data_IF_011860177882
#
_entry.id   IF_011860177882
#
_cell.length_a   1.000
_cell.length_b   1.000
_cell.length_c   1.000
_cell.angle_alpha   90.00
_cell.angle_beta   90.00
_cell.angle_gamma   90.00
#
_symmetry.space_group_name_H-M   'P 1'
#
loop_
_entity.id
_entity.type
_entity.pdbx_description
1 polymer ?
#
# COMPACT_ATOMS: atom_id res chain seq x y z
N UNK A 1 11.48 -0.14 -20.99
CA UNK A 1 11.48 1.13 -20.58
C UNK A 1 9.86 1.06 -19.78
N UNK A 2 10.04 1.69 -17.89
CA UNK A 2 9.51 1.48 -17.56
C UNK A 2 8.18 2.04 -17.63
N UNK A 3 6.73 1.24 -17.53
CA UNK A 3 5.83 2.31 -17.79
C UNK A 3 5.06 3.42 -16.89
N UNK A 4 4.57 4.76 -17.34
CA UNK A 4 4.65 6.09 -17.37
C UNK A 4 3.99 5.94 -15.76
N UNK A 5 2.93 4.76 -15.88
CA UNK A 5 1.90 4.52 -14.21
C UNK A 5 2.57 4.53 -13.16
N UNK A 6 3.67 3.62 -13.35
CA UNK A 6 4.49 2.34 -12.61
C UNK A 6 5.71 3.56 -12.13
N UNK A 7 6.20 4.03 -12.93
CA UNK A 7 7.02 5.75 -12.55
C UNK A 7 6.51 6.64 -11.61
N UNK A 8 4.80 6.67 -11.66
CA UNK A 8 4.12 7.62 -11.10
C UNK A 8 4.05 7.12 -9.33
N UNK A 9 3.50 5.89 -9.55
CA UNK A 9 3.51 4.88 -8.19
C UNK A 9 4.84 5.13 -7.45
N UNK A 10 5.90 4.63 -8.15
CA UNK A 10 6.93 4.74 -7.32
C UNK A 10 7.08 6.27 -7.00
N UNK A 11 7.43 7.15 -7.62
CA UNK A 11 7.09 8.88 -7.33
C UNK A 11 6.46 9.15 -6.05
N UNK A 12 4.66 8.50 -6.17
CA UNK A 12 4.00 8.94 -4.89
C UNK A 12 4.37 7.73 -4.14
N UNK A 13 5.19 6.79 -3.99
CA UNK A 13 6.20 6.01 -2.53
C UNK A 13 7.29 6.95 -2.01
N UNK A 14 8.17 7.28 -3.33
CA UNK A 14 9.44 8.93 -2.54
C UNK A 14 8.80 9.77 -1.94
N UNK A 15 7.62 10.25 -2.30
CA UNK A 15 7.56 11.25 -1.62
C UNK A 15 6.68 11.49 -0.21
N UNK A 16 6.10 9.35 0.22
CA UNK A 16 5.59 9.28 0.79
C UNK A 16 6.48 9.05 1.95
N UNK A 17 7.82 8.32 1.77
CA UNK A 17 8.92 8.35 2.74
C UNK A 17 9.32 9.57 3.12
N UNK A 18 10.30 10.73 1.88
CA UNK A 18 9.90 12.04 1.91
C UNK A 18 9.23 12.60 3.64
N UNK A 19 7.79 12.71 3.24
CA UNK A 19 6.73 13.40 3.98
C UNK A 19 7.38 12.69 5.25
N UNK A 20 8.06 11.21 5.62
CA UNK A 20 7.81 11.06 7.39
C UNK A 20 9.40 10.85 7.42
N UNK A 21 9.99 11.37 6.82
CA UNK A 21 11.98 11.58 7.05
C UNK A 21 11.75 12.53 8.75
N UNK A 22 12.93 11.47 9.65
CA UNK A 22 13.14 12.67 10.82
C UNK A 22 11.86 12.42 11.72
N UNK A 23 10.57 11.22 11.35
CA UNK A 23 9.62 11.48 12.43
C UNK A 23 9.91 10.45 13.52
N UNK A 24 9.86 10.44 14.34
CA UNK A 24 10.18 9.46 15.67
C UNK A 24 9.31 8.11 15.82
N UNK A 25 9.81 7.28 16.44
CA UNK A 25 8.70 6.18 16.83
C UNK A 25 8.01 6.21 17.98
N UNK A 26 7.79 7.49 18.33
CA UNK A 26 6.64 8.16 19.65
C UNK A 26 5.98 8.48 18.95
N UNK A 27 6.48 9.41 17.94
CA UNK A 27 5.25 10.23 17.10
C UNK A 27 4.54 9.47 16.15
N UNK A 28 4.95 8.47 15.31
CA UNK A 28 4.93 7.47 14.68
C UNK A 28 3.80 6.89 15.03
N UNK A 29 3.79 6.39 16.47
CA UNK A 29 2.99 5.75 16.80
C UNK A 29 1.50 6.26 17.50
N UNK A 30 1.91 7.51 17.75
CA UNK A 30 0.69 8.69 18.64
C UNK A 30 -0.44 9.04 17.51
N UNK A 31 -1.58 9.01 18.35
CA UNK A 31 -3.04 8.90 17.50
C UNK A 31 -3.22 10.27 17.91
N UNK A 32 -4.25 10.83 17.57
CA UNK A 32 -4.34 11.99 17.50
C UNK A 32 -6.26 11.56 16.33
N UNK A 33 -6.72 11.63 17.13
CA UNK A 33 -8.17 10.55 17.25
C UNK A 33 -9.14 11.67 16.22
N UNK A 34 -10.01 11.57 15.17
CA UNK A 34 -10.33 9.38 15.34
C UNK A 34 -8.98 9.07 14.12
N UNK A 35 -8.24 9.63 13.54
CA UNK A 35 -7.20 9.13 12.62
C UNK A 35 -6.53 8.08 13.21
N UNK A 36 -5.83 7.40 12.09
CA UNK A 36 -5.05 6.30 12.40
C UNK A 36 -3.42 6.85 12.40
N UNK A 37 -2.73 6.04 13.17
CA UNK A 37 -1.26 6.82 13.45
C UNK A 37 -0.53 6.69 12.58
N UNK A 38 0.65 7.27 11.88
CA UNK A 38 1.60 7.34 10.73
C UNK A 38 2.20 5.85 10.98
N UNK A 39 2.43 4.96 11.62
CA UNK A 39 3.35 3.95 11.80
C UNK A 39 1.84 3.04 10.73
N UNK A 40 0.70 3.26 10.95
CA UNK A 40 -0.26 2.41 10.78
C UNK A 40 -0.40 2.55 9.53
N UNK A 41 -0.14 3.74 8.48
CA UNK A 41 -0.52 4.48 7.39
C UNK A 41 0.37 3.79 6.43
N UNK A 42 1.99 3.72 7.29
CA UNK A 42 3.26 3.06 6.43
C UNK A 42 2.94 1.22 5.91
N UNK A 43 2.16 0.55 7.61
CA UNK A 43 1.58 -0.87 7.01
C UNK A 43 0.58 -1.02 6.16
N UNK A 44 -0.43 -0.18 6.82
CA UNK A 44 -1.73 -0.28 5.22
C UNK A 44 -1.19 0.19 3.74
N UNK A 45 -0.31 0.72 4.03
CA UNK A 45 -0.30 0.95 2.36
C UNK A 45 0.80 -0.44 1.92
N UNK A 46 1.43 -0.92 2.63
CA UNK A 46 2.41 -1.93 2.38
C UNK A 46 1.10 -3.24 2.29
N UNK A 47 0.14 -3.22 3.06
CA UNK A 47 -1.05 -4.27 2.77
C UNK A 47 -1.21 -4.21 1.62
N UNK A 48 -1.88 -2.84 1.03
CA UNK A 48 -2.60 -2.70 0.18
C UNK A 48 -1.79 -3.30 -1.30
N UNK A 49 -0.61 -3.01 -1.53
CA UNK A 49 0.88 -3.23 -2.47
C UNK A 49 0.61 -4.86 -2.36
N UNK A 50 0.88 -5.59 -0.81
CA UNK A 50 0.71 -6.85 -0.73
C UNK A 50 -0.30 -7.72 -1.62
N UNK A 51 -1.51 -7.21 -1.28
CA UNK A 51 -3.03 -7.58 -1.63
C UNK A 51 -2.38 -7.45 -3.74
N UNK A 52 -2.62 -6.46 -4.08
CA UNK A 52 -2.88 -6.31 -6.00
C UNK A 52 -1.64 -6.39 -6.36
N UNK A 53 -0.38 -6.57 -6.13
CA UNK A 53 0.80 -6.33 -6.96
C UNK A 53 1.51 -7.87 -6.38
N UNK A 54 1.29 -8.51 -4.99
CA UNK A 54 1.98 -9.35 -5.00
C UNK A 54 1.21 -10.92 -5.02
N UNK A 55 0.05 -10.93 -4.07
CA UNK A 55 -1.23 -11.81 -4.28
C UNK A 55 -1.26 -11.73 -5.60
N UNK A 56 -1.86 -10.93 -6.42
CA UNK A 56 -2.06 -11.38 -8.07
C UNK A 56 -1.73 -11.48 -8.69
N UNK A 57 -0.07 -11.10 -8.68
CA UNK A 57 0.76 -11.18 -9.80
C UNK A 57 1.29 -12.95 -9.35
N UNK A 58 1.70 -13.36 -8.07
CA UNK A 58 2.02 -14.25 -8.18
C UNK A 58 1.28 -15.69 -7.11
N UNK A 59 0.65 -15.17 -6.83
CA UNK A 59 -0.27 -15.99 -5.25
C UNK A 59 0.58 -15.91 -4.37
N UNK A 60 0.90 -15.04 -4.13
CA UNK A 60 2.06 -15.21 -2.55
C UNK A 60 1.73 -13.84 -1.48
N UNK A 61 1.77 -14.16 -0.67
CA UNK A 61 1.41 -13.30 0.57
C UNK A 61 2.78 -13.08 1.63
N UNK A 62 3.84 -12.50 1.14
CA UNK A 62 5.07 -12.23 2.53
C UNK A 62 4.13 -11.80 3.83
N UNK A 63 3.63 -11.28 4.23
CA UNK A 63 2.59 -10.67 5.22
C UNK A 63 1.42 -10.86 5.64
N UNK A 64 1.12 -12.50 5.85
CA UNK A 64 -0.08 -12.71 5.79
C UNK A 64 -0.92 -12.61 7.62
N UNK A 65 -0.15 -11.93 8.36
CA UNK A 65 -1.06 -11.09 9.57
C UNK A 65 -1.14 -9.81 9.51
N UNK A 66 -0.83 -9.34 8.30
CA UNK A 66 -0.21 -7.77 7.97
C UNK A 66 -1.93 -7.09 8.37
N UNK A 67 -2.48 -7.69 7.57
CA UNK A 67 -4.28 -6.99 7.34
C UNK A 67 -4.73 -7.68 8.86
N UNK A 68 -4.85 -7.67 9.74
CA UNK A 68 -5.19 -7.86 11.26
C UNK A 68 -4.83 -7.14 11.68
N UNK A 69 -3.74 -6.54 11.68
CA UNK A 69 -3.18 -5.27 12.16
C UNK A 69 -3.48 -4.18 12.30
N UNK A 70 -3.45 -3.90 10.18
CA UNK A 70 -3.45 -2.67 9.43
C UNK A 70 -4.64 -2.35 8.45
N UNK A 71 -5.48 -3.42 8.32
CA UNK A 71 -6.20 -4.02 7.43
C UNK A 71 -7.21 -2.67 7.14
N UNK A 72 -8.22 -2.54 5.87
CA UNK A 72 -8.90 -1.38 6.06
C UNK A 72 -10.41 -2.59 6.95
N UNK A 73 -10.87 -1.58 7.82
CA UNK A 73 -12.06 -1.82 8.72
C UNK A 73 -11.39 -2.58 9.76
N UNK A 74 -10.19 -2.89 10.66
CA UNK A 74 -9.80 -3.25 11.59
C UNK A 74 -9.48 -2.24 12.48
N UNK A 75 -9.51 -2.56 14.03
CA UNK A 75 -9.23 -1.65 15.16
C UNK A 75 -7.96 -1.20 14.49
N UNK A 76 -7.58 0.21 15.13
CA UNK A 76 -6.47 0.71 14.99
C UNK A 76 -5.84 0.58 15.64
N UNK A 77 -4.36 0.38 15.72
CA UNK A 77 -3.48 -0.17 16.39
C UNK A 77 -2.27 0.75 16.07
N UNK A 78 -1.12 0.20 16.76
CA UNK A 78 -0.41 1.58 16.94
C UNK A 78 0.86 0.44 16.85
N UNK A 79 1.21 0.16 15.73
CA UNK A 79 2.42 -0.78 15.35
C UNK A 79 4.19 -0.12 15.57
N UNK A 80 4.81 -0.79 16.08
CA UNK A 80 6.24 0.09 15.56
C UNK A 80 6.57 0.26 14.97
N UNK A 81 6.88 1.23 14.42
CA UNK A 81 7.72 2.16 13.09
C UNK A 81 8.26 1.52 12.09
N UNK A 82 9.21 0.89 13.13
CA UNK A 82 10.75 0.65 12.29
C UNK A 82 9.94 -0.99 11.19
N UNK A 83 9.03 -1.73 12.64
CA UNK A 83 8.29 -3.46 11.90
C UNK A 83 8.03 -2.62 10.87
N UNK A 84 6.64 -1.41 10.39
CA UNK A 84 6.22 -1.05 9.22
C UNK A 84 6.86 -0.95 8.80
N UNK A 85 8.17 -0.24 8.32
CA UNK A 85 8.89 0.19 7.26
C UNK A 85 9.70 -1.79 6.99
N UNK A 86 10.06 -2.35 7.88
CA UNK A 86 10.63 -3.49 7.12
C UNK A 86 9.40 -3.86 6.25
N UNK A 87 8.57 -4.14 7.03
CA UNK A 87 7.33 -5.06 6.35
C UNK A 87 7.11 -3.73 5.04
N UNK A 88 7.23 -2.67 4.51
CA UNK A 88 6.92 -1.45 4.11
C UNK A 88 7.73 -2.31 2.82
N UNK A 89 9.43 -2.42 3.01
CA UNK A 89 10.45 -2.50 2.21
C UNK A 89 10.41 -3.63 1.61
N UNK A 90 9.72 -5.03 2.45
CA UNK A 90 9.73 -6.16 2.10
C UNK A 90 8.84 -6.53 1.00
N UNK A 91 7.78 -5.69 1.05
CA UNK A 91 6.16 -5.60 0.03
C UNK A 91 6.53 -4.95 -1.50
N UNK A 92 7.43 -3.95 -1.03
CA UNK A 92 7.99 -3.16 -2.03
C UNK A 92 9.20 -3.53 -3.15
N UNK A 93 9.86 -4.18 -2.42
CA UNK A 93 10.86 -5.01 -3.43
C UNK A 93 10.37 -6.08 -4.06
N UNK A 94 9.32 -6.96 -3.10
CA UNK A 94 8.52 -7.60 -4.09
C UNK A 94 7.68 -7.78 -5.01
N UNK A 95 6.92 -5.98 -4.76
CA UNK A 95 6.30 -5.88 -6.37
C UNK A 95 7.26 -5.49 -7.37
N UNK A 96 8.45 -4.78 -6.90
CA UNK A 96 9.49 -4.00 -8.35
C UNK A 96 9.31 -5.12 -9.44
N UNK A 97 9.72 -6.22 -9.14
CA UNK A 97 9.63 -7.43 -10.61
C UNK A 97 8.42 -7.72 -11.36
N UNK A 98 7.00 -7.55 -10.94
CA UNK A 98 6.06 -7.24 -11.49
C UNK A 98 5.59 -5.70 -11.75
N UNK A 99 6.31 -4.85 -11.40
CA UNK A 99 6.08 -3.76 -12.17
C UNK A 99 7.00 -3.08 -13.03
N UNK A 100 8.65 -3.48 -13.56
CA UNK A 100 8.74 -3.59 -14.62
C UNK A 100 8.10 -4.20 -15.62
N UNK A 101 7.65 -5.87 -15.77
CA UNK A 101 6.73 -6.11 -16.54
C UNK A 101 5.43 -5.05 -17.23
N UNK A 102 5.48 -4.75 -17.00
CA UNK A 102 3.93 -3.74 -16.69
C UNK A 102 3.95 -3.42 -18.39
N UNK A 103 3.42 -3.59 -19.73
CA UNK A 103 3.41 -3.36 -20.61
C UNK A 103 1.93 -2.26 -20.46
N UNK A 104 2.00 -1.25 -21.62
CA UNK A 104 0.55 -1.12 -21.81
C UNK A 104 -0.78 -1.65 -22.24
N UNK A 105 -0.31 -3.07 -23.23
CA UNK A 105 -0.91 -4.18 -23.03
C UNK A 105 -1.89 -4.58 -22.00
N UNK A 106 -1.21 -4.99 -20.95
CA UNK A 106 -0.94 -5.39 -19.30
C UNK A 106 -2.36 -4.47 -18.66
N UNK A 107 -2.27 -3.34 -18.85
CA UNK A 107 -3.02 -2.39 -17.94
C UNK A 107 -5.38 -2.64 -18.04
N UNK A 108 -5.10 -3.44 -19.07
CA UNK A 108 -6.67 -4.25 -19.10
C UNK A 108 -6.83 -5.37 -18.69
N UNK A 109 -5.91 -5.95 -18.40
CA UNK A 109 -5.73 -7.32 -17.84
C UNK A 109 -6.38 -7.40 -16.30
N UNK A 110 -7.40 -8.37 -16.12
CA UNK A 110 -7.30 -8.71 -14.60
C UNK A 110 -6.61 -10.25 -14.10
N UNK A 111 -6.00 -10.10 -12.96
CA UNK A 111 -5.02 -11.04 -12.75
C UNK A 111 -5.88 -11.88 -12.06
N UNK A 112 -6.08 -12.97 -12.03
CA UNK A 112 -6.52 -14.19 -11.01
C UNK A 112 -5.90 -14.98 -9.88
N UNK A 113 -5.71 -15.36 -8.97
CA UNK A 113 -5.10 -16.01 -8.17
C UNK A 113 -6.03 -17.85 -7.69
N UNK A 114 -5.06 -18.17 -7.11
CA UNK A 114 -5.87 -19.54 -6.72
C UNK A 114 -6.80 -19.24 -5.17
N UNK A 115 -7.86 -19.99 -4.68
CA UNK A 115 -8.80 -19.24 -3.41
C UNK A 115 -7.66 -19.49 -2.25
N UNK A 116 -7.04 -20.35 -2.50
CA UNK A 116 -6.24 -20.37 -0.84
C UNK A 116 -5.16 -19.41 -0.29
N UNK A 117 -4.46 -18.67 -1.92
CA UNK A 117 -3.53 -17.70 -1.78
C UNK A 117 -4.50 -16.22 -1.58
N UNK A 118 -5.63 -16.19 -1.02
CA UNK A 118 -7.03 -15.09 -1.04
C UNK A 118 -7.04 -15.53 0.57
N UNK A 119 -7.64 -16.64 0.71
CA UNK A 119 -7.35 -17.03 2.22
C UNK A 119 -6.56 -16.41 3.17
N UNK A 120 -4.95 -16.43 2.98
CA UNK A 120 -3.82 -15.79 3.72
C UNK A 120 -4.29 -14.62 3.44
N UNK A 121 -4.26 -14.14 2.40
CA UNK A 121 -4.55 -12.29 1.99
C UNK A 121 -5.35 -11.72 2.95
N UNK A 122 -6.67 -12.44 2.87
CA UNK A 122 -8.13 -11.83 3.82
C UNK A 122 -7.66 -12.28 5.41
N UNK A 123 -6.93 -13.21 5.74
CA UNK A 123 -6.45 -13.77 6.97
C UNK A 123 -7.25 -12.06 8.12
N UNK A 124 -8.22 -12.37 8.86
CA UNK A 124 -8.96 -11.86 9.92
C UNK A 124 -9.69 -10.51 9.41
N UNK A 125 -9.68 -9.99 7.98
CA UNK A 125 -10.96 -9.22 7.35
C UNK A 125 -11.96 -10.16 6.63
N UNK A 126 -12.13 -10.64 6.41
CA UNK A 126 -13.62 -11.83 6.18
C UNK A 126 -13.85 -12.64 7.06
N UNK A 127 -15.63 -13.00 7.14
CA UNK A 127 -15.86 -13.65 7.51
C UNK A 127 -15.87 -15.03 6.96
N UNK A 128 -15.90 -15.98 7.95
CA UNK A 128 -15.77 -17.34 8.09
C UNK A 128 -16.50 -17.88 6.36
N UNK A 129 -17.98 -17.19 6.39
CA UNK A 129 -19.03 -17.41 5.66
C UNK A 129 -18.57 -17.19 4.36
N UNK A 130 -17.80 -15.59 4.20
CA UNK A 130 -17.28 -15.24 2.77
C UNK A 130 -16.12 -16.32 2.71
N UNK A 131 -15.26 -16.57 3.43
CA UNK A 131 -14.11 -17.37 2.58
C UNK A 131 -14.69 -18.48 2.23
N UNK A 132 -15.52 -18.91 2.67
CA UNK A 132 -16.38 -20.12 2.25
C UNK A 132 -16.54 -20.34 0.83
N UNK A 133 -17.37 -19.29 0.78
CA UNK A 133 -18.08 -18.66 -1.05
C UNK A 133 -16.73 -18.14 -2.28
N UNK A 134 -15.87 -17.92 -1.29
CA UNK A 134 -14.35 -17.89 -1.76
C UNK A 134 -13.63 -18.95 -2.69
N UNK A 135 -13.49 -19.84 -1.49
CA UNK A 135 -12.96 -20.61 -1.85
C UNK A 135 -13.50 -22.18 -2.59
N UNK A 136 -14.79 -21.96 -2.37
CA UNK A 136 -15.88 -22.77 -3.36
C UNK A 136 -15.56 -22.51 -5.29
N UNK A 137 -14.66 -21.26 -5.11
CA UNK A 137 -14.58 -20.98 -6.69
C UNK A 137 -13.45 -21.37 -7.67
N UNK A 138 -13.58 -21.64 -8.50
CA UNK A 138 -11.98 -22.23 -9.50
C UNK A 138 -10.92 -21.62 -9.09
N UNK A 139 -11.21 -20.29 -9.46
CA UNK A 139 -10.25 -18.91 -9.40
C UNK A 139 -10.82 -17.76 -9.06
N UNK A 140 -10.05 -17.28 -8.36
CA UNK A 140 -10.85 -15.23 -7.99
C UNK A 140 -9.59 -14.30 -8.76
N UNK A 141 -10.69 -13.75 -9.31
CA UNK A 141 -10.45 -12.71 -10.58
C UNK A 141 -10.47 -11.67 -9.84
N UNK A 142 -9.46 -10.31 -9.78
CA UNK A 142 -9.45 -9.35 -9.11
C UNK A 142 -10.44 -8.45 -10.08
N UNK A 143 -10.92 -7.45 -9.38
CA UNK A 143 -12.07 -6.58 -9.24
C UNK A 143 -11.83 -5.17 -10.12
N UNK A 144 -10.15 -5.37 -10.08
CA UNK A 144 -9.87 -3.84 -10.87
C UNK A 144 -8.73 -4.52 -11.87
N UNK A 145 -9.03 -3.96 -13.08
CA UNK A 145 -7.52 -4.23 -14.07
C UNK A 145 -6.36 -4.10 -13.69
N UNK A 146 -4.68 -4.01 -14.18
CA UNK A 146 -3.95 -3.47 -13.98
C UNK A 146 -3.60 -2.17 -14.04
N UNK A 147 -4.40 -1.41 -14.56
CA UNK A 147 -4.27 0.03 -14.69
C UNK A 147 -4.91 0.70 -13.77
N UNK A 148 -6.05 0.24 -12.87
CA UNK A 148 -6.95 0.74 -12.27
C UNK A 148 -6.10 0.41 -10.84
N UNK A 149 -5.68 -1.00 -10.66
CA UNK A 149 -4.82 -0.74 -9.48
C UNK A 149 -3.63 0.35 -9.35
N UNK A 150 -2.87 0.33 -10.22
CA UNK A 150 -1.97 1.25 -10.44
C UNK A 150 -2.00 2.37 -9.89
N UNK A 151 -3.22 3.39 -10.34
CA UNK A 151 -4.26 4.26 -10.31
C UNK A 151 -4.51 4.69 -8.86
N UNK A 152 -5.47 3.42 -8.12
CA UNK A 152 -5.76 3.55 -7.13
C UNK A 152 -4.61 3.56 -6.21
N UNK A 153 -3.70 2.94 -6.36
CA UNK A 153 -2.37 2.59 -5.19
C UNK A 153 -1.84 3.96 -5.16
N UNK A 154 -0.93 4.42 -6.18
CA UNK A 154 -0.35 5.97 -6.56
C UNK A 154 -1.45 7.13 -6.01
N UNK A 155 -2.95 6.99 -5.58
CA UNK A 155 -3.49 7.81 -5.35
C UNK A 155 -3.83 7.88 -3.63
N UNK A 156 -4.00 6.43 -3.36
CA UNK A 156 -3.82 6.28 -1.65
C UNK A 156 -2.83 6.89 -1.30
N UNK A 157 -1.43 6.27 -1.68
CA UNK A 157 -0.47 6.99 -1.08
C UNK A 157 -0.39 8.53 -1.10
N UNK A 158 -0.75 9.32 -2.05
CA UNK A 158 -1.25 10.67 -1.99
C UNK A 158 -1.67 11.11 -0.51
N UNK A 159 -3.07 10.25 -0.48
CA UNK A 159 -4.39 10.32 0.27
C UNK A 159 -3.30 10.71 1.35
N UNK A 160 -2.70 9.07 1.87
CA UNK A 160 -1.89 8.96 3.18
C UNK A 160 -0.90 9.71 3.47
N UNK A 161 -0.22 10.71 2.72
CA UNK A 161 0.60 11.41 2.41
C UNK A 161 0.49 12.90 3.21
N UNK A 162 -0.85 13.18 2.39
CA UNK A 162 -1.79 13.94 3.05
C UNK A 162 -2.24 14.05 4.23
N UNK A 163 -2.81 13.23 4.94
CA UNK A 163 -3.47 12.62 6.50
C UNK A 163 -2.07 12.61 7.42
N UNK A 164 -0.72 11.88 6.87
CA UNK A 164 0.59 11.97 7.90
C UNK A 164 1.14 13.28 7.98
N UNK A 165 1.32 14.17 6.81
CA UNK A 165 1.22 16.02 6.76
C UNK A 165 0.49 16.25 8.02
N UNK A 166 -0.71 16.49 8.01
CA UNK A 166 -1.38 16.79 9.06
C UNK A 166 -1.48 16.29 10.55
N UNK A 167 -1.14 15.08 10.57
CA UNK A 167 -0.72 14.45 11.88
C UNK A 167 1.00 15.26 12.24
N UNK A 168 1.40 15.37 11.08
CA UNK A 168 3.09 16.00 11.69
C UNK A 168 2.61 17.53 12.25
N UNK A 169 1.92 17.96 11.31
CA UNK A 169 1.45 19.92 11.62
C UNK A 169 0.94 19.53 13.21
N UNK A 170 -0.22 18.72 13.03
CA UNK A 170 -0.92 18.93 14.97
C UNK A 170 0.39 18.35 15.46
N UNK A 171 1.27 17.50 15.72
CA UNK A 171 2.46 17.25 16.31
C UNK A 171 3.09 18.47 17.09
N UNK A 172 3.05 19.27 16.05
CA UNK A 172 4.10 20.46 15.76
C UNK A 172 5.38 20.27 15.24
N UNK A 173 5.52 19.20 14.29
CA UNK A 173 7.36 18.85 13.85
C UNK A 173 7.84 20.21 13.09
N UNK A 174 8.71 20.88 13.46
CA UNK A 174 8.92 21.85 12.05
C UNK A 174 9.98 21.88 11.32
N UNK A 175 9.47 22.44 10.43
CA UNK A 175 10.83 21.87 9.19
C UNK A 175 9.62 20.93 7.87
N UNK A 176 8.42 21.06 8.17
CA UNK A 176 7.87 19.77 7.43
C UNK A 176 7.70 20.68 5.86
N UNK A 177 8.11 18.88 5.20
CA UNK A 177 8.49 19.05 3.45
C UNK A 177 7.26 19.14 2.87
N UNK A 178 7.23 20.48 1.69
CA UNK A 178 5.98 20.58 0.58
C UNK A 178 5.65 19.31 0.21
N UNK A 179 4.26 19.25 0.25
CA UNK A 179 3.75 18.00 0.08
C UNK A 179 3.97 17.23 -1.61
N UNK A 180 4.36 18.19 -2.31
CA UNK A 180 5.03 17.92 -3.54
C UNK A 180 6.46 18.49 -3.77
N UNK A 181 7.50 18.08 -4.76
CA UNK A 181 8.64 19.07 -4.64
C UNK A 181 7.96 19.90 -5.76
N UNK A 182 8.73 21.29 -5.67
CA UNK A 182 8.63 22.51 -6.01
C UNK A 182 8.52 21.94 -7.57
N UNK A 183 9.60 21.36 -8.21
CA UNK A 183 9.90 20.75 -9.78
C UNK A 183 9.24 19.47 -9.86
N UNK A 184 8.08 19.47 -10.81
CA UNK A 184 7.91 17.94 -10.93
C UNK A 184 9.03 17.31 -12.28
N UNK A 185 9.53 16.32 -12.16
CA UNK A 185 10.28 16.04 -12.89
C UNK A 185 9.50 15.21 -14.13
N UNK A 186 9.93 15.90 -15.12
CA UNK A 186 9.42 15.33 -16.56
C UNK A 186 8.80 14.15 -17.16
N UNK A 187 10.18 13.43 -16.42
CA UNK A 187 9.79 11.77 -16.88
C UNK A 187 8.70 11.53 -16.28
N UNK A 188 7.91 12.00 -15.52
CA UNK A 188 6.82 11.35 -14.97
C UNK A 188 5.62 11.10 -15.68
N UNK A 189 5.84 11.37 -16.71
CA UNK A 189 4.58 11.97 -17.90
C UNK A 189 4.90 11.14 -19.62
N UNK A 190 6.63 10.87 -19.45
CA UNK A 190 7.09 10.56 -20.80
C UNK A 190 7.29 9.31 -20.84
#
# INVERSE_FOLDING_TARGET
MTHPLVTQLRFARSEFVRCLEGVSDKDARHRIMPMNCISWMVGHLAAQEQYYFVFFSEGKVPHPQLNKSVGFGQPATTPPLADMWQVWNDITAATDSFLDSITTEDLRTHLEQEPKALEDSLFGTASEEVLKKILARGSVRSRENVGTMLLRTTYHYFFHTGEAHAVRQQLGHPDLPFFVRGDMPEHLWK
#
